data_IF_811567934672
#
_entry.id   IF_811567934672
#
_cell.length_a   1.000
_cell.length_b   1.000
_cell.length_c   1.000
_cell.angle_alpha   90.00
_cell.angle_beta   90.00
_cell.angle_gamma   90.00
#
_symmetry.space_group_name_H-M   'P 1'
#
loop_
_entity.id
_entity.type
_entity.pdbx_description
1 polymer ?
#
# COMPACT_ATOMS: atom_id res chain seq x y z
N UNK A 1 -0.35 9.14 14.23
CA UNK A 1 1.20 8.75 13.99
C UNK A 1 0.76 7.43 13.36
N UNK A 2 1.65 7.38 12.59
CA UNK A 2 1.31 6.15 11.34
C UNK A 2 2.14 4.83 12.15
N UNK A 3 1.61 3.61 12.20
CA UNK A 3 2.47 2.58 12.37
C UNK A 3 3.22 1.95 11.97
N UNK A 4 4.41 1.29 11.80
CA UNK A 4 5.63 0.96 11.13
C UNK A 4 5.19 -0.69 11.21
N UNK A 5 5.39 -1.36 10.20
CA UNK A 5 4.93 -2.93 10.25
C UNK A 5 6.06 -3.51 9.63
N UNK A 6 6.43 -4.06 9.93
CA UNK A 6 7.13 -5.28 9.53
C UNK A 6 7.31 -6.21 8.61
N UNK A 7 7.97 -6.01 7.05
CA UNK A 7 7.52 -6.84 6.11
C UNK A 7 7.05 -7.94 6.06
N UNK A 8 8.38 -8.53 6.94
CA UNK A 8 8.03 -10.07 7.58
C UNK A 8 6.50 -10.52 7.96
N UNK A 9 6.42 -9.52 8.83
CA UNK A 9 4.69 -9.63 9.63
C UNK A 9 3.80 -9.57 8.45
N UNK A 10 3.63 -8.85 7.46
CA UNK A 10 2.99 -8.83 6.56
C UNK A 10 2.52 -9.56 5.98
N UNK A 11 3.40 -10.36 4.94
CA UNK A 11 3.30 -11.24 4.40
C UNK A 11 3.14 -12.40 5.17
N UNK A 12 3.85 -13.22 6.71
CA UNK A 12 3.77 -14.30 7.12
C UNK A 12 1.92 -13.98 7.51
N UNK A 13 1.52 -13.23 8.32
CA UNK A 13 -0.03 -13.07 8.23
C UNK A 13 -0.80 -13.01 7.11
N UNK A 14 -0.64 -12.31 5.86
CA UNK A 14 -1.32 -12.84 4.76
C UNK A 14 -1.51 -14.39 4.59
N UNK A 15 -0.07 -14.97 4.87
CA UNK A 15 -0.19 -16.48 4.27
C UNK A 15 -1.10 -17.05 5.41
N UNK A 16 -0.95 -17.01 6.59
CA UNK A 16 -1.14 -17.75 8.02
C UNK A 16 -2.82 -17.33 7.88
N UNK A 17 -3.41 -16.28 7.68
CA UNK A 17 -4.85 -16.20 7.76
C UNK A 17 -5.35 -16.13 6.13
N UNK A 18 -4.89 -17.06 5.12
CA UNK A 18 -5.62 -17.53 3.90
C UNK A 18 -5.92 -16.20 3.07
N UNK A 19 -4.70 -14.82 3.45
CA UNK A 19 -5.60 -13.83 2.88
C UNK A 19 -5.94 -12.57 3.41
N UNK A 20 -6.95 -12.84 4.49
CA UNK A 20 -7.54 -12.21 5.29
C UNK A 20 -6.98 -11.15 6.05
N UNK A 21 -5.84 -10.97 6.48
CA UNK A 21 -5.11 -10.19 6.91
C UNK A 21 -4.73 -9.37 5.75
N UNK A 22 -4.31 -9.97 4.68
CA UNK A 22 -4.23 -8.81 3.36
C UNK A 22 -4.95 -8.10 2.67
N UNK A 23 -6.19 -8.23 2.91
CA UNK A 23 -7.61 -7.39 3.32
C UNK A 23 -7.11 -6.05 4.20
N UNK A 24 -7.28 -6.71 5.44
CA UNK A 24 -6.81 -5.48 6.10
C UNK A 24 -5.67 -4.89 6.07
N UNK A 25 -4.92 -5.32 5.29
CA UNK A 25 -3.30 -4.77 4.78
C UNK A 25 -3.91 -3.21 3.61
N UNK A 26 -4.98 -3.89 2.70
CA UNK A 26 -5.16 -3.38 1.78
C UNK A 26 -5.89 -1.47 2.29
N UNK A 27 -7.05 -2.19 3.50
CA UNK A 27 -7.91 -1.01 3.63
C UNK A 27 -7.03 -0.08 4.62
N UNK A 28 -5.74 -0.31 5.53
CA UNK A 28 -5.08 0.84 6.76
C UNK A 28 -3.98 1.21 5.43
N UNK A 29 -3.55 0.35 4.12
CA UNK A 29 -2.76 1.01 3.72
C UNK A 29 -3.58 2.32 3.03
N UNK A 30 -4.74 2.06 2.60
CA UNK A 30 -5.40 3.22 1.16
C UNK A 30 -5.55 4.35 2.99
N UNK A 31 -5.84 3.54 3.86
CA UNK A 31 -6.29 5.00 5.02
C UNK A 31 -4.80 5.84 5.13
N UNK A 32 -4.00 5.01 5.28
CA UNK A 32 -2.68 5.59 6.26
C UNK A 32 -2.72 6.71 5.01
N UNK A 33 -2.28 6.38 3.94
CA UNK A 33 -1.67 7.32 2.54
C UNK A 33 -2.65 8.37 2.59
N UNK A 34 -4.10 8.32 2.45
CA UNK A 34 -5.02 10.08 2.36
C UNK A 34 -4.56 9.93 3.34
N UNK A 35 -4.59 9.99 4.62
CA UNK A 35 -4.63 10.84 5.85
C UNK A 35 -3.42 11.82 5.54
N UNK A 36 -1.92 10.69 5.57
CA UNK A 36 -1.02 11.34 5.07
C UNK A 36 -0.71 12.18 4.18
N UNK A 37 -1.46 11.77 2.94
CA UNK A 37 -1.15 13.25 2.07
C UNK A 37 -2.06 13.89 1.82
N UNK A 38 -3.49 14.29 2.93
CA UNK A 38 -4.97 14.83 2.81
C UNK A 38 -5.86 15.25 2.08
N UNK A 39 -5.99 13.62 1.07
CA UNK A 39 -6.17 13.73 -0.07
C UNK A 39 -7.50 13.35 0.46
N UNK A 40 -8.55 13.71 -0.38
CA UNK A 40 -10.11 13.57 0.23
C UNK A 40 -10.57 12.55 -1.55
N UNK A 41 -9.63 11.16 -1.04
CA UNK A 41 -9.90 10.43 -2.14
C UNK A 41 -11.60 9.11 -2.22
N UNK A 42 -11.46 8.14 -3.11
CA UNK A 42 -12.80 7.05 -2.28
C UNK A 42 -12.28 6.50 -1.42
N UNK A 43 -13.59 6.11 -0.34
CA UNK A 43 -13.27 5.94 1.01
C UNK A 43 -12.59 4.80 1.10
N UNK A 44 -11.65 4.12 1.73
CA UNK A 44 -10.80 3.34 1.93
C UNK A 44 -11.84 1.82 1.95
N UNK A 45 -13.05 2.34 2.60
CA UNK A 45 -13.83 1.30 3.14
C UNK A 45 -14.54 0.80 1.91
N UNK A 46 -14.90 1.72 0.80
CA UNK A 46 -15.66 1.34 -0.24
C UNK A 46 -14.49 0.59 -1.48
N UNK A 47 -13.27 1.38 -1.57
CA UNK A 47 -12.65 0.59 -2.44
C UNK A 47 -12.29 -0.88 -1.85
N UNK A 48 -11.93 -1.15 -0.33
CA UNK A 48 -12.40 -2.28 0.15
C UNK A 48 -13.14 -3.08 -0.42
N UNK A 49 -14.68 -2.46 -0.27
CA UNK A 49 -15.82 -3.32 -0.88
C UNK A 49 -15.76 -3.68 -2.50
N UNK A 50 -15.26 -2.43 -3.12
CA UNK A 50 -15.17 -2.94 -4.72
C UNK A 50 -13.82 -3.73 -5.46
N UNK A 51 -12.85 -3.88 -3.87
CA UNK A 51 -11.63 -5.15 -4.35
C UNK A 51 -12.42 -6.35 -3.73
N UNK A 52 -13.49 -6.26 -3.03
CA UNK A 52 -13.99 -7.62 -2.52
C UNK A 52 -15.19 -8.19 -4.18
N UNK A 53 -16.22 -7.05 -4.53
CA UNK A 53 -17.19 -7.57 -5.32
C UNK A 53 -16.73 -7.52 -6.95
N UNK A 54 -15.31 -6.95 -6.93
CA UNK A 54 -14.27 -6.92 -8.21
C UNK A 54 -13.10 -7.27 -8.54
N UNK A 55 -12.59 -8.48 -8.45
CA UNK A 55 -11.02 -8.82 -7.81
C UNK A 55 -10.36 -7.96 -9.23
N UNK A 56 -10.60 -7.97 -10.03
CA UNK A 56 -9.56 -7.04 -11.21
C UNK A 56 -9.16 -5.64 -10.41
N UNK A 57 -9.68 -5.29 -9.59
CA UNK A 57 -9.72 -3.46 -9.32
C UNK A 57 -8.71 -3.33 -8.21
N UNK A 58 -8.19 -4.54 -7.96
CA UNK A 58 -7.30 -5.03 -6.68
C UNK A 58 -5.63 -4.79 -7.76
N UNK A 59 -5.75 -5.04 -9.28
CA UNK A 59 -4.64 -4.40 -9.42
C UNK A 59 -4.37 -3.27 -10.25
N UNK A 60 -5.97 -2.19 -10.36
CA UNK A 60 -5.89 -0.73 -10.09
C UNK A 60 -5.54 -0.25 -8.91
N UNK A 61 -5.86 -1.10 -7.70
CA UNK A 61 -5.19 -0.38 -6.82
C UNK A 61 -3.83 -0.56 -6.20
N UNK A 62 -3.25 -1.81 -6.98
CA UNK A 62 -1.82 -1.65 -6.69
C UNK A 62 -0.81 -0.33 -7.52
N UNK A 63 -1.75 0.04 -8.88
CA UNK A 63 -1.10 0.77 -9.75
C UNK A 63 -0.82 1.92 -8.90
N UNK A 64 -2.46 2.79 -9.16
CA UNK A 64 -2.65 4.08 -7.66
C UNK A 64 -1.96 4.14 -6.47
N UNK A 65 -2.00 2.83 -5.67
CA UNK A 65 -1.35 3.22 -4.30
C UNK A 65 -0.16 3.96 -4.07
N UNK A 66 1.02 2.46 -5.51
CA UNK A 66 2.01 2.93 -5.37
C UNK A 66 2.41 4.44 -5.94
N UNK A 67 1.74 4.61 -6.79
CA UNK A 67 1.64 6.63 -7.25
C UNK A 67 1.35 7.26 -5.75
N UNK A 68 0.44 7.18 -5.05
CA UNK A 68 0.34 7.93 -3.70
C UNK A 68 1.70 7.76 -2.87
N UNK A 69 2.36 6.80 -2.47
CA UNK A 69 3.36 6.24 -2.25
C UNK A 69 4.55 6.77 -2.90
N UNK A 70 4.49 7.13 -3.85
CA UNK A 70 5.89 8.10 -4.88
C UNK A 70 5.58 9.95 -4.14
N UNK A 71 4.01 10.12 -4.37
CA UNK A 71 3.67 11.10 -3.51
C UNK A 71 4.24 11.78 -2.05
N UNK A 72 4.08 10.44 -1.80
CA UNK A 72 4.50 10.67 -0.59
C UNK A 72 5.76 10.53 -0.23
N UNK A 73 6.87 10.14 -0.81
CA UNK A 73 8.26 10.53 -0.69
C UNK A 73 8.08 11.94 -0.95
N UNK A 74 8.46 12.51 -1.75
CA UNK A 74 7.72 13.78 -2.44
C UNK A 74 7.70 14.78 -1.39
N UNK A 75 6.49 14.31 -0.43
CA UNK A 75 6.25 15.24 0.15
C UNK A 75 6.97 15.34 1.79
N UNK A 76 8.05 14.69 2.03
CA UNK A 76 9.15 14.09 2.91
C UNK A 76 9.96 14.72 2.89
N UNK A 77 10.07 15.75 1.44
CA UNK A 77 11.61 15.97 0.91
C UNK A 77 12.66 14.72 0.30
N UNK A 78 12.19 13.52 0.10
CA UNK A 78 12.93 12.67 -0.17
C UNK A 78 12.74 12.16 -2.03
N UNK A 79 13.62 11.92 -2.63
CA UNK A 79 13.56 11.60 -3.99
C UNK A 79 12.28 10.88 -4.27
N UNK A 80 11.41 11.54 -5.36
CA UNK A 80 10.24 10.24 -6.00
C UNK A 80 11.05 8.86 -6.18
N UNK A 81 10.29 7.89 -5.77
CA UNK A 81 10.35 6.16 -6.01
C UNK A 81 9.70 6.14 -6.66
N UNK A 82 8.92 5.85 -7.71
CA UNK A 82 8.11 5.35 -8.96
C UNK A 82 7.88 4.33 -9.11
N UNK A 83 7.70 2.54 -8.33
CA UNK A 83 7.50 1.02 -8.09
C UNK A 83 6.03 0.90 -8.67
N UNK A 84 5.08 1.49 -9.20
CA UNK A 84 3.71 1.55 -10.01
C UNK A 84 3.83 0.34 -10.75
N UNK A 85 4.53 0.63 -11.44
CA UNK A 85 4.32 -0.45 -13.03
C UNK A 85 5.00 -1.72 -12.46
N UNK A 86 5.88 -1.71 -11.39
CA UNK A 86 6.49 -3.12 -11.15
C UNK A 86 5.34 -3.63 -10.17
N UNK A 87 4.49 -3.12 -9.36
CA UNK A 87 3.62 -3.50 -8.70
C UNK A 87 2.05 -4.17 -9.76
N UNK A 88 2.04 -3.37 -10.19
CA UNK A 88 1.39 -3.54 -11.25
C UNK A 88 1.07 -5.23 -11.79
N UNK A 89 2.37 -5.03 -12.70
CA UNK A 89 3.16 -6.46 -13.52
C UNK A 89 3.28 -7.46 -12.77
N UNK A 90 3.80 -7.17 -11.37
CA UNK A 90 3.35 -8.35 -10.18
C UNK A 90 1.92 -8.64 -10.05
N UNK A 91 1.54 -7.65 -9.59
CA UNK A 91 -0.19 -7.96 -9.61
C UNK A 91 -0.75 -9.16 -10.90
N UNK A 92 -0.44 -8.44 -11.79
CA UNK A 92 -1.17 -9.26 -12.85
C UNK A 92 -0.04 -10.81 -13.38
N UNK A 93 0.93 -10.86 -12.50
CA UNK A 93 1.06 -12.53 -12.71
C UNK A 93 0.84 -13.24 -11.16
N UNK A 94 -0.03 -12.47 -10.53
CA UNK A 94 -0.24 -13.25 -9.15
C UNK A 94 0.60 -13.09 -8.13
N UNK A 95 1.81 -11.95 -8.03
CA UNK A 95 2.12 -12.04 -7.32
C UNK A 95 2.60 -10.72 -6.30
N UNK A 96 1.24 -10.48 -6.18
CA UNK A 96 0.60 -9.59 -5.46
C UNK A 96 1.02 -9.50 -3.94
N UNK A 97 1.44 -10.37 -3.17
CA UNK A 97 2.43 -10.55 -2.44
C UNK A 97 3.96 -9.47 -1.83
N UNK A 98 4.85 -9.62 -3.29
CA UNK A 98 5.50 -9.20 -3.13
C UNK A 98 5.23 -7.70 -3.58
N UNK A 99 4.17 -7.17 -4.46
CA UNK A 99 3.98 -5.79 -4.40
C UNK A 99 3.40 -5.37 -2.79
N UNK A 100 2.67 -6.00 -2.06
CA UNK A 100 2.51 -5.66 -0.55
C UNK A 100 3.90 -5.22 -0.28
N UNK A 101 4.94 -6.41 -0.24
CA UNK A 101 6.18 -6.37 0.37
C UNK A 101 7.49 -4.91 -0.07
N UNK A 102 7.17 -4.48 -1.14
CA UNK A 102 7.55 -3.05 -1.69
C UNK A 102 6.63 -2.42 -1.15
N UNK A 103 5.38 -2.12 -1.44
CA UNK A 103 4.95 -1.02 -0.68
C UNK A 103 5.10 -0.76 0.75
N UNK A 104 5.28 -1.68 1.50
CA UNK A 104 5.50 -1.94 2.61
C UNK A 104 7.13 -1.30 3.31
N UNK A 105 7.24 -1.44 2.57
CA UNK A 105 9.42 -1.43 2.55
C UNK A 105 9.30 0.29 2.37
N UNK A 106 8.83 0.97 1.26
CA UNK A 106 8.56 2.33 0.79
C UNK A 106 7.78 2.91 2.24
N UNK A 107 6.11 2.56 2.51
CA UNK A 107 6.00 3.34 3.51
C UNK A 107 6.84 3.51 4.99
N UNK A 108 7.43 2.01 5.03
CA UNK A 108 8.56 1.83 6.30
C UNK A 108 9.58 3.25 6.43
N UNK A 109 10.33 3.55 4.96
CA UNK A 109 11.17 4.31 4.78
C UNK A 109 10.64 5.73 5.13
N UNK A 110 9.50 5.92 4.39
CA UNK A 110 8.66 7.25 4.40
C UNK A 110 8.33 7.60 5.91
N UNK A 111 7.96 6.72 6.40
CA UNK A 111 7.45 6.93 8.16
C UNK A 111 8.54 6.92 8.94
N UNK A 112 9.51 6.58 8.88
CA UNK A 112 11.46 6.93 9.47
C UNK A 112 11.91 8.08 8.94
N UNK A 113 11.14 8.68 8.17
CA UNK A 113 11.80 9.77 7.86
C UNK A 113 11.11 10.82 8.36
N UNK A 114 9.72 10.58 8.34
CA UNK A 114 8.53 11.86 9.13
C UNK A 114 8.81 11.82 10.25
N UNK A 115 9.05 10.99 10.90
CA UNK A 115 9.65 10.80 12.26
C UNK A 115 10.77 11.98 12.87
N UNK A 116 11.41 11.76 12.08
CA UNK A 116 13.16 12.44 12.13
C UNK A 116 12.95 14.39 11.86
N UNK A 117 11.78 14.80 11.25
CA UNK A 117 11.25 15.83 11.05
C UNK A 117 10.63 16.63 12.06
#
# INVERSE_FOLDING_TARGET
MYEQRSVASVIILTILTCGIYGLYWLYITSKDLEMFLGESGMSPGLELFVMIICAPYVLYWYYDKSQKIADAYEKVGMPRKDDSLACLILGIFGLGIISMAIMQSNLNTIWVNESRM
#
